data_IF_541430454318
#
_entry.id   IF_541430454318
#
_cell.length_a   1.000
_cell.length_b   1.000
_cell.length_c   1.000
_cell.angle_alpha   90.00
_cell.angle_beta   90.00
_cell.angle_gamma   90.00
#
_symmetry.space_group_name_H-M   'P 1'
#
loop_
_entity.id
_entity.type
_entity.pdbx_description
1 polymer ?
#
# COMPACT_ATOMS: atom_id res chain seq x y z
N UNK A 1 -3.62 6.12 -39.78
CA UNK A 1 -5.14 5.34 -38.42
C UNK A 1 -5.50 6.55 -38.24
N UNK A 2 -6.76 6.64 -38.18
CA UNK A 2 -8.49 7.90 -38.18
C UNK A 2 -7.67 7.81 -36.86
N UNK A 3 -7.93 9.30 -35.74
CA UNK A 3 -8.22 9.20 -34.62
C UNK A 3 -9.47 8.12 -33.82
N UNK A 4 -10.62 7.78 -34.43
CA UNK A 4 -11.44 6.66 -34.02
C UNK A 4 -10.41 5.75 -33.57
N UNK A 5 -9.52 4.98 -34.58
CA UNK A 5 -9.16 3.87 -33.88
C UNK A 5 -8.00 3.78 -33.29
N UNK A 6 -7.40 4.93 -32.88
CA UNK A 6 -6.49 5.45 -31.86
C UNK A 6 -7.15 5.61 -30.34
N UNK A 7 -8.21 6.42 -30.72
CA UNK A 7 -9.19 6.10 -29.19
C UNK A 7 -9.75 4.67 -29.21
N UNK A 8 -10.29 3.46 -30.19
CA UNK A 8 -10.72 2.68 -29.81
C UNK A 8 -9.38 1.07 -29.12
N UNK A 9 -8.56 1.84 -29.57
CA UNK A 9 -7.16 0.58 -29.08
C UNK A 9 -6.87 1.41 -27.75
N UNK A 10 -6.84 2.60 -27.73
CA UNK A 10 -6.83 3.29 -26.13
C UNK A 10 -7.58 2.54 -24.99
N UNK A 11 -8.73 2.57 -25.36
CA UNK A 11 -10.36 2.08 -25.06
C UNK A 11 -10.07 0.47 -24.16
N UNK A 12 -9.66 -0.34 -25.44
CA UNK A 12 -9.14 -1.23 -25.50
C UNK A 12 -8.45 -1.97 -24.58
N UNK A 13 -7.37 -0.71 -24.65
CA UNK A 13 -6.07 -0.90 -23.25
C UNK A 13 -6.12 -0.57 -21.90
N UNK A 14 -7.37 0.06 -21.91
CA UNK A 14 -8.18 0.21 -20.53
C UNK A 14 -8.91 -0.40 -20.14
N UNK A 15 -9.59 -1.59 -20.87
CA UNK A 15 -10.87 -2.65 -21.01
C UNK A 15 -9.80 -3.41 -19.41
N UNK A 16 -9.22 -3.84 -19.01
CA UNK A 16 -8.87 -4.34 -17.88
C UNK A 16 -9.26 -3.72 -16.51
N UNK A 17 -8.94 -2.32 -16.16
CA UNK A 17 -8.84 -1.48 -15.31
C UNK A 17 -10.94 -0.67 -15.28
N UNK A 18 -11.61 -0.84 -16.11
CA UNK A 18 -12.86 -0.86 -16.52
C UNK A 18 -13.28 -1.85 -15.97
N UNK A 19 -13.15 -2.90 -16.65
CA UNK A 19 -13.68 -4.26 -16.11
C UNK A 19 -13.48 -4.51 -14.40
N UNK A 20 -12.32 -4.49 -13.88
CA UNK A 20 -12.03 -4.14 -12.39
C UNK A 20 -12.99 -3.08 -11.32
N UNK A 21 -12.88 -1.70 -12.06
CA UNK A 21 -13.55 -0.68 -11.57
C UNK A 21 -15.33 -0.79 -11.58
N UNK A 22 -15.54 -1.97 -12.57
CA UNK A 22 -17.14 -2.19 -12.67
C UNK A 22 -17.42 -3.17 -11.44
N UNK A 23 -15.97 -4.04 -11.57
CA UNK A 23 -15.89 -5.60 -10.50
C UNK A 23 -16.25 -4.77 -9.03
N UNK A 24 -15.01 -4.14 -8.81
CA UNK A 24 -14.89 -3.01 -7.26
C UNK A 24 -16.42 -2.27 -7.34
N UNK A 25 -16.81 -1.52 -7.72
CA UNK A 25 -18.12 -1.08 -7.37
C UNK A 25 -19.12 -2.17 -7.27
N UNK A 26 -19.25 -3.55 -8.38
CA UNK A 26 -20.53 -4.36 -7.96
C UNK A 26 -20.10 -5.26 -6.83
N UNK A 27 -18.87 -5.64 -6.50
CA UNK A 27 -18.91 -6.81 -5.41
C UNK A 27 -18.23 -6.14 -3.73
N UNK A 28 -17.41 -4.92 -3.77
CA UNK A 28 -17.13 -4.22 -2.62
C UNK A 28 -17.83 -2.78 -2.71
N UNK A 29 -18.79 -2.54 -3.24
CA UNK A 29 -19.25 -1.31 -3.02
C UNK A 29 -19.10 0.39 -3.31
N UNK A 30 -17.68 0.02 -3.50
CA UNK A 30 -16.99 1.10 -4.12
C UNK A 30 -15.95 1.11 -4.68
N UNK A 31 -15.53 2.01 -5.68
CA UNK A 31 -14.55 2.19 -7.07
C UNK A 31 -13.08 1.60 -6.41
N UNK A 32 -12.71 2.87 -5.12
CA UNK A 32 -11.45 2.61 -4.61
C UNK A 32 -11.02 1.67 -3.29
N UNK A 33 -11.03 0.77 -2.79
CA UNK A 33 -10.61 0.09 -1.99
C UNK A 33 -10.46 0.96 -0.64
N UNK A 34 -10.98 -0.06 0.47
CA UNK A 34 -10.26 0.69 1.90
C UNK A 34 -9.37 1.76 2.69
N UNK A 35 -7.87 0.90 1.98
CA UNK A 35 -7.27 1.79 2.28
C UNK A 35 -6.75 3.06 1.18
N UNK A 36 -7.24 3.28 0.14
CA UNK A 36 -7.34 4.42 -0.33
C UNK A 36 -8.25 5.55 0.74
N UNK A 37 -9.24 5.53 0.95
CA UNK A 37 -10.30 6.44 2.51
C UNK A 37 -9.46 6.70 3.26
N UNK A 38 -8.79 5.39 3.82
CA UNK A 38 -8.04 5.18 5.25
C UNK A 38 -6.84 5.86 4.82
N UNK A 39 -5.68 6.29 4.03
CA UNK A 39 -4.69 6.83 3.93
C UNK A 39 -4.66 8.13 3.57
N UNK A 40 -5.84 8.26 2.35
CA UNK A 40 -5.82 9.76 1.72
C UNK A 40 -6.82 10.86 2.71
N UNK A 41 -8.05 10.18 3.05
CA UNK A 41 -8.96 10.60 3.86
C UNK A 41 -8.82 10.33 5.46
N UNK A 42 -7.44 10.57 5.81
CA UNK A 42 -6.97 10.63 7.34
C UNK A 42 -7.27 11.81 7.88
N UNK A 43 -6.87 13.23 6.55
CA UNK A 43 -7.43 14.51 7.20
C UNK A 43 -5.86 14.81 7.92
N UNK A 44 -4.69 14.33 6.81
CA UNK A 44 -3.14 15.11 7.84
C UNK A 44 -3.17 16.22 6.67
N UNK A 45 -2.70 17.69 7.25
CA UNK A 45 -2.03 18.43 6.77
C UNK A 45 -1.55 17.90 5.65
N UNK A 46 -1.12 18.62 4.29
CA UNK A 46 -0.74 18.44 3.16
C UNK A 46 0.60 18.95 3.45
N UNK A 47 0.91 19.92 4.32
CA UNK A 47 2.67 19.88 4.38
C UNK A 47 3.05 19.21 4.70
N UNK A 48 2.57 17.98 5.91
CA UNK A 48 3.05 17.34 6.49
C UNK A 48 3.05 16.24 5.66
N UNK A 49 2.38 15.86 5.01
CA UNK A 49 2.39 15.02 4.04
C UNK A 49 3.49 15.30 2.87
N UNK A 50 3.80 15.95 2.46
CA UNK A 50 4.77 16.41 1.49
C UNK A 50 6.22 16.68 2.33
N UNK A 51 6.09 16.86 3.50
CA UNK A 51 7.49 16.61 4.41
C UNK A 51 7.78 15.50 4.35
N UNK A 52 7.12 14.69 5.17
CA UNK A 52 6.92 13.36 4.79
C UNK A 52 7.68 12.50 3.46
N UNK A 53 7.05 12.93 2.15
CA UNK A 53 7.32 12.17 1.09
C UNK A 53 9.18 12.72 0.62
N UNK A 54 9.40 13.85 0.94
CA UNK A 54 10.65 14.14 1.21
C UNK A 54 11.75 13.24 1.79
N UNK A 55 11.35 12.73 3.32
CA UNK A 55 11.85 11.72 3.90
C UNK A 55 11.63 10.61 3.65
N UNK A 56 10.81 10.00 2.74
CA UNK A 56 10.48 8.75 1.96
C UNK A 56 11.20 8.51 0.54
N UNK A 57 11.58 10.12 0.23
CA UNK A 57 12.94 9.94 -0.96
C UNK A 57 14.29 9.57 -0.16
N UNK A 58 14.45 10.23 0.55
CA UNK A 58 15.80 10.35 1.23
C UNK A 58 15.93 9.09 1.70
N UNK A 59 15.12 8.53 2.74
CA UNK A 59 15.26 7.18 2.85
C UNK A 59 15.41 6.11 2.07
N UNK A 60 14.73 5.96 0.81
CA UNK A 60 14.98 5.49 -0.10
C UNK A 60 16.82 5.60 -1.01
N UNK A 61 17.20 6.93 -1.27
CA UNK A 61 18.20 7.25 -1.80
C UNK A 61 19.33 6.75 -0.56
N UNK A 62 19.10 6.77 0.28
CA UNK A 62 19.95 6.35 1.66
C UNK A 62 20.10 4.54 2.03
N UNK A 63 18.70 3.92 1.34
CA UNK A 63 18.84 2.37 1.85
C UNK A 63 19.17 1.98 0.43
N UNK A 64 18.76 2.62 -0.47
CA UNK A 64 18.73 1.94 -1.83
C UNK A 64 19.37 3.05 -3.20
N UNK A 65 20.39 3.69 -3.42
CA UNK A 65 20.75 4.91 -4.28
C UNK A 65 20.37 4.34 -5.79
N UNK A 66 20.51 2.52 -5.92
CA UNK A 66 20.19 2.45 -7.57
C UNK A 66 19.09 2.74 -7.31
N UNK A 67 17.54 2.45 -7.19
CA UNK A 67 16.41 2.73 -7.51
C UNK A 67 16.45 4.22 -7.92
N UNK A 68 16.95 5.50 -7.22
CA UNK A 68 16.24 6.36 -7.58
C UNK A 68 17.33 7.26 -8.72
N UNK A 69 18.22 6.30 -8.71
CA UNK A 69 19.41 6.66 -9.98
C UNK A 69 18.78 6.48 -11.20
N UNK A 70 18.67 5.34 -11.07
CA UNK A 70 18.16 4.77 -12.33
C UNK A 70 16.32 5.17 -12.95
N UNK A 71 15.61 5.69 -11.73
CA UNK A 71 15.20 6.43 -12.10
C UNK A 71 14.79 7.87 -12.71
N UNK A 72 15.20 8.70 -12.13
CA UNK A 72 15.91 9.61 -13.12
C UNK A 72 16.73 10.13 -14.21
N UNK A 73 17.60 8.69 -14.32
CA UNK A 73 18.44 8.76 -15.27
C UNK A 73 17.61 8.17 -16.65
N UNK A 74 16.34 6.85 -16.10
CA UNK A 74 15.98 7.01 -17.16
C UNK A 74 14.54 7.96 -17.90
N UNK A 75 14.27 8.85 -16.95
CA UNK A 75 13.11 9.66 -16.96
C UNK A 75 14.39 11.19 -18.16
N UNK A 76 15.37 11.39 -17.68
CA UNK A 76 16.47 12.26 -18.40
C UNK A 76 16.84 11.98 -19.76
N UNK A 77 17.27 10.95 -19.55
CA UNK A 77 17.65 10.15 -21.18
C UNK A 77 16.46 10.47 -22.03
N UNK A 78 14.61 9.64 -21.50
CA UNK A 78 13.71 9.57 -22.53
C UNK A 78 13.67 11.59 -22.79
N UNK A 79 13.83 12.53 -21.78
CA UNK A 79 13.48 13.66 -22.15
C UNK A 79 14.65 14.13 -23.03
N UNK A 80 15.48 14.12 -22.86
CA UNK A 80 16.81 14.33 -23.53
C UNK A 80 16.62 13.69 -25.26
N UNK A 81 16.67 12.84 -24.82
CA UNK A 81 16.93 11.69 -26.27
C UNK A 81 15.74 10.95 -26.73
N UNK A 82 14.81 10.65 -26.04
CA UNK A 82 13.33 10.45 -26.33
C UNK A 82 12.43 10.63 -27.59
N UNK A 83 11.61 9.80 -28.18
CA UNK A 83 10.80 10.53 -29.32
C UNK A 83 9.37 10.74 -28.62
N UNK A 84 8.27 11.11 -28.95
CA UNK A 84 6.93 12.00 -28.44
C UNK A 84 6.47 10.28 -27.32
N UNK A 85 6.96 9.55 -27.85
CA UNK A 85 6.39 8.31 -27.02
C UNK A 85 7.27 7.92 -25.42
N UNK A 86 8.84 7.80 -25.77
CA UNK A 86 9.42 7.83 -24.58
C UNK A 86 9.35 9.14 -23.81
N UNK A 87 8.79 10.55 -24.16
CA UNK A 87 9.01 11.69 -23.05
C UNK A 87 7.71 11.52 -22.62
N UNK A 88 6.34 11.10 -23.08
CA UNK A 88 4.93 11.04 -22.41
C UNK A 88 5.43 9.75 -21.08
N UNK A 89 6.32 8.86 -21.45
CA UNK A 89 6.66 7.94 -20.41
C UNK A 89 7.35 8.30 -19.16
N UNK A 90 8.37 9.32 -19.72
CA UNK A 90 9.05 9.70 -18.66
C UNK A 90 7.92 11.05 -17.79
N UNK A 91 7.30 11.77 -18.65
CA UNK A 91 6.36 12.54 -17.83
C UNK A 91 5.26 12.33 -16.86
N UNK A 92 4.81 11.02 -17.44
CA UNK A 92 4.25 10.01 -16.71
C UNK A 92 4.48 9.80 -15.41
N UNK A 93 6.28 8.86 -15.47
CA UNK A 93 6.61 8.66 -14.38
C UNK A 93 6.72 10.10 -13.54
N UNK A 94 7.23 10.99 -13.85
CA UNK A 94 7.89 12.51 -12.94
C UNK A 94 6.38 12.71 -12.34
N UNK A 95 4.77 12.59 -12.81
CA UNK A 95 4.16 12.96 -12.76
C UNK A 95 3.71 12.15 -11.37
N UNK A 96 4.05 10.76 -11.54
CA UNK A 96 3.63 9.70 -10.25
C UNK A 96 4.48 9.87 -9.44
N UNK A 97 6.03 10.19 -9.72
CA UNK A 97 6.75 10.69 -8.51
C UNK A 97 5.84 11.80 -7.41
N UNK A 98 5.97 12.90 -8.48
CA UNK A 98 5.18 14.43 -7.83
C UNK A 98 3.78 13.70 -6.72
N UNK A 99 3.26 12.81 -7.27
CA UNK A 99 2.21 11.83 -6.41
C UNK A 99 2.62 11.69 -5.29
N UNK A 100 3.09 10.58 -5.62
CA UNK A 100 4.54 9.59 -4.32
C UNK A 100 4.38 11.02 -3.14
N UNK A 101 5.34 12.19 -3.60
CA UNK A 101 5.64 12.90 -3.00
C UNK A 101 4.27 13.34 -2.21
N UNK A 102 3.49 13.95 -2.86
CA UNK A 102 2.20 14.81 -1.97
C UNK A 102 1.58 14.20 -1.20
N UNK A 103 1.70 12.47 -1.06
CA UNK A 103 0.79 11.79 -0.59
C UNK A 103 1.63 11.65 0.81
N UNK A 104 2.66 11.32 1.12
CA UNK A 104 3.93 11.66 1.87
C UNK A 104 4.29 10.27 1.83
N UNK A 105 4.58 9.67 0.50
CA UNK A 105 5.05 8.29 0.13
C UNK A 105 4.34 7.38 1.21
N UNK A 106 5.14 6.24 2.11
CA UNK A 106 4.75 5.18 2.28
C UNK A 106 5.29 4.59 3.43
N UNK A 107 4.90 3.51 4.40
CA UNK A 107 6.23 2.85 5.51
C UNK A 107 6.75 1.73 4.72
N UNK A 108 6.44 1.58 4.20
CA UNK A 108 7.32 0.41 3.34
C UNK A 108 8.25 0.92 2.15
N UNK A 109 9.72 1.25 2.76
CA UNK A 109 10.53 1.58 2.09
C UNK A 109 10.98 1.12 0.57
N UNK A 110 11.29 2.21 -0.21
CA UNK A 110 10.79 1.79 -1.75
C UNK A 110 9.96 1.00 -2.66
N UNK A 111 8.95 0.89 -1.95
CA UNK A 111 7.45 0.00 -2.58
C UNK A 111 6.79 1.41 -3.43
N UNK A 112 6.52 2.38 -3.28
CA UNK A 112 5.73 3.33 -4.34
C UNK A 112 6.75 3.61 -5.90
N UNK A 113 8.10 3.49 -5.39
CA UNK A 113 9.01 3.16 -6.58
C UNK A 113 9.29 2.65 -7.67
N UNK A 114 8.82 1.16 -7.09
CA UNK A 114 8.65 -0.23 -8.06
C UNK A 114 8.46 -0.02 -9.45
N UNK A 115 7.21 0.77 -9.73
CA UNK A 115 6.56 0.65 -11.20
C UNK A 115 7.19 1.56 -12.03
N UNK A 116 7.79 2.88 -11.13
CA UNK A 116 8.59 3.84 -11.71
C UNK A 116 10.09 3.13 -12.31
N UNK A 117 10.89 2.81 -11.29
CA UNK A 117 11.89 2.01 -11.60
C UNK A 117 11.78 0.95 -12.82
N UNK A 118 10.80 0.18 -13.15
CA UNK A 118 10.53 -0.99 -14.37
C UNK A 118 10.70 0.05 -15.32
N UNK A 119 10.02 0.98 -15.24
CA UNK A 119 9.37 2.13 -16.61
C UNK A 119 11.16 2.60 -16.89
N UNK A 120 11.15 3.36 -16.00
CA UNK A 120 12.61 4.00 -16.32
C UNK A 120 13.63 2.97 -16.95
N UNK A 121 14.11 1.70 -16.21
CA UNK A 121 14.95 0.69 -16.97
C UNK A 121 14.57 0.09 -18.12
N UNK A 122 13.08 0.23 -18.56
CA UNK A 122 12.46 -0.13 -19.91
C UNK A 122 12.98 1.36 -20.77
N UNK A 123 12.73 2.00 -20.73
CA UNK A 123 13.69 3.49 -21.07
C UNK A 123 14.99 3.39 -21.30
N UNK A 124 15.56 3.11 -20.40
CA UNK A 124 17.18 2.94 -20.32
C UNK A 124 17.56 1.68 -21.55
N UNK A 125 17.52 0.84 -21.47
CA UNK A 125 17.26 -0.27 -22.67
C UNK A 125 16.84 -0.03 -23.48
N UNK A 126 15.90 0.52 -24.06
CA UNK A 126 15.36 1.28 -25.13
C UNK A 126 16.31 2.37 -25.84
N UNK A 127 16.99 3.24 -24.94
CA UNK A 127 17.27 3.95 -25.60
C UNK A 127 18.87 4.14 -25.46
N UNK A 128 19.24 2.90 -24.91
CA UNK A 128 20.95 3.06 -25.11
C UNK A 128 21.14 1.34 -26.08
N UNK A 129 20.42 1.31 -26.59
CA UNK A 129 20.49 0.11 -28.28
C UNK A 129 21.87 0.12 -28.80
N UNK A 130 21.93 1.30 -28.92
CA UNK A 130 23.17 2.15 -30.15
C UNK A 130 24.57 2.18 -29.40
N UNK A 131 24.56 1.91 -27.76
CA UNK A 131 25.55 2.18 -27.29
C UNK A 131 27.07 1.42 -27.70
N UNK A 132 28.07 1.86 -27.80
CA UNK A 132 29.19 0.58 -27.97
C UNK A 132 29.18 0.02 -26.41
N UNK A 133 29.87 -0.95 -27.06
CA UNK A 133 29.72 -2.40 -26.15
C UNK A 133 30.52 -1.58 -24.68
N UNK A 134 31.51 -0.56 -24.54
CA UNK A 134 32.05 -0.30 -23.45
C UNK A 134 30.95 0.46 -22.69
N UNK A 135 30.52 1.05 -22.80
CA UNK A 135 29.32 2.24 -22.54
C UNK A 135 28.12 1.54 -21.83
N UNK A 136 27.81 0.31 -22.29
CA UNK A 136 27.19 -0.71 -21.78
C UNK A 136 27.52 -1.48 -20.96
N UNK A 137 28.72 -1.77 -20.40
CA UNK A 137 29.83 -2.87 -19.41
C UNK A 137 29.94 -1.57 -18.62
N UNK A 138 30.00 -0.07 -18.99
CA UNK A 138 30.08 0.64 -18.22
C UNK A 138 29.13 1.18 -17.11
N UNK A 139 28.18 0.91 -17.88
CA UNK A 139 26.71 0.66 -17.31
C UNK A 139 26.09 0.00 -16.20
N UNK A 140 26.21 -1.49 -17.20
CA UNK A 140 26.29 -2.90 -15.86
C UNK A 140 26.55 -2.21 -14.86
N UNK A 141 28.30 -1.75 -14.99
CA UNK A 141 29.49 -1.40 -14.17
C UNK A 141 28.79 -1.13 -12.58
N UNK A 142 28.20 0.33 -13.25
CA UNK A 142 27.89 1.26 -12.62
C UNK A 142 26.26 0.56 -11.74
N UNK A 143 25.67 0.13 -12.11
CA UNK A 143 24.37 -0.52 -11.63
C UNK A 143 24.91 -1.66 -10.60
N UNK A 144 25.81 -2.53 -10.93
CA UNK A 144 26.38 -3.27 -9.92
C UNK A 144 26.74 -2.63 -8.84
N UNK A 145 27.79 -1.76 -8.93
CA UNK A 145 28.38 -1.09 -8.01
C UNK A 145 27.40 -0.27 -6.96
N UNK A 146 26.61 0.42 -7.91
CA UNK A 146 25.59 1.26 -6.59
C UNK A 146 24.43 0.19 -6.44
N UNK A 147 24.17 -1.26 -6.41
CA UNK A 147 23.51 -2.11 -6.05
C UNK A 147 24.24 -2.57 -5.07
N UNK A 148 25.53 -2.73 -4.80
CA UNK A 148 26.40 -2.84 -3.65
C UNK A 148 25.99 -1.90 -2.35
N UNK A 149 25.85 -0.73 -2.68
CA UNK A 149 25.43 0.43 -1.72
C UNK A 149 23.95 0.25 -0.71
N UNK A 150 23.26 -0.65 -1.48
CA UNK A 150 21.98 -0.97 -1.53
C UNK A 150 22.08 -2.04 0.30
N UNK A 151 21.38 -1.47 1.31
CA UNK A 151 21.50 -1.86 2.43
C UNK A 151 20.26 -2.72 2.95
N UNK A 152 20.61 -4.43 3.09
CA UNK A 152 21.55 -4.82 2.70
C UNK A 152 21.59 -5.03 0.99
N UNK A 153 22.62 -5.42 0.31
CA UNK A 153 22.42 -6.01 -1.08
C UNK A 153 21.30 -6.59 -1.31
N UNK A 154 20.64 -6.30 -2.49
CA UNK A 154 19.15 -6.96 -2.66
C UNK A 154 19.39 -8.10 -2.76
N UNK A 155 20.57 -8.55 -3.37
CA UNK A 155 20.92 -9.98 -3.67
C UNK A 155 21.46 -10.76 -2.23
N UNK A 156 21.67 -10.56 -1.00
CA UNK A 156 22.42 -11.18 -0.34
C UNK A 156 21.18 -11.36 0.57
N UNK A 157 21.14 -12.16 0.98
CA UNK A 157 19.73 -12.98 2.15
C UNK A 157 20.30 -12.85 3.89
N UNK A 158 20.58 -11.41 4.34
CA UNK A 158 21.01 -11.50 6.26
C UNK A 158 19.87 -11.48 6.63
N UNK A 159 19.32 -12.52 7.52
CA UNK A 159 18.58 -13.59 8.11
C UNK A 159 19.33 -12.34 10.03
N UNK A 160 20.72 -11.99 9.81
CA UNK A 160 20.71 -11.26 10.97
C UNK A 160 20.47 -10.17 11.13
N UNK A 161 20.63 -9.08 10.25
CA UNK A 161 20.43 -7.82 10.69
C UNK A 161 19.11 -7.36 11.31
N UNK A 162 18.82 -6.16 11.67
CA UNK A 162 18.51 -5.81 12.33
C UNK A 162 16.91 -5.56 11.59
N UNK A 163 15.84 -5.91 12.48
CA UNK A 163 14.43 -6.02 12.02
C UNK A 163 13.61 -4.63 11.75
N UNK A 164 14.59 -4.12 12.28
CA UNK A 164 13.95 -2.33 12.77
C UNK A 164 15.00 -1.70 13.36
N UNK A 165 14.94 -0.43 13.38
CA UNK A 165 16.43 0.66 13.50
C UNK A 165 15.40 1.71 14.56
N UNK A 166 16.28 2.20 14.69
CA UNK A 166 16.34 3.59 15.51
C UNK A 166 15.72 4.97 13.71
N UNK A 167 16.43 4.53 13.43
CA UNK A 167 15.66 5.25 11.78
C UNK A 167 14.36 5.27 11.57
N UNK A 168 14.07 3.82 11.87
CA UNK A 168 12.84 3.84 11.39
C UNK A 168 11.69 3.95 12.24
N UNK A 169 12.17 4.47 13.22
CA UNK A 169 11.15 5.09 14.94
C UNK A 169 11.38 6.52 14.73
N UNK A 170 12.42 7.25 14.07
CA UNK A 170 12.35 8.41 13.93
C UNK A 170 11.47 8.62 12.25
N UNK A 171 11.84 8.04 11.33
CA UNK A 171 11.00 8.39 10.03
C UNK A 171 9.56 8.05 9.58
N UNK A 172 9.18 6.73 10.53
CA UNK A 172 8.06 6.14 10.18
C UNK A 172 8.22 5.10 8.94
N UNK A 173 9.51 5.43 8.35
CA UNK A 173 9.41 4.12 7.03
C UNK A 173 10.06 2.88 7.90
N UNK A 174 10.01 1.74 7.35
CA UNK A 174 10.88 0.83 7.74
C UNK A 174 11.16 -0.40 6.45
N UNK A 175 12.01 -1.27 6.62
CA UNK A 175 12.58 -2.30 5.46
C UNK A 175 11.49 -3.39 6.06
N UNK A 176 10.25 -3.64 5.29
CA UNK A 176 9.26 -4.65 5.86
C UNK A 176 10.17 -6.04 4.98
N UNK A 177 11.08 -5.92 4.27
CA UNK A 177 11.82 -7.11 3.78
C UNK A 177 12.73 -7.79 5.31
N UNK A 178 13.25 -7.00 5.26
CA UNK A 178 14.21 -7.13 6.89
C UNK A 178 13.19 -7.30 8.10
N UNK A 179 12.31 -6.73 8.25
CA UNK A 179 11.49 -7.50 9.21
C UNK A 179 10.81 -8.64 9.40
N UNK A 180 10.07 -9.07 7.90
CA UNK A 180 9.30 -9.90 7.92
C UNK A 180 10.11 -11.31 7.00
N UNK A 181 11.33 -11.26 6.67
CA UNK A 181 12.13 -12.03 6.04
C UNK A 181 12.30 -13.69 6.59
N UNK A 182 12.64 -13.17 7.76
CA UNK A 182 13.52 -13.96 8.75
C UNK A 182 12.33 -14.70 9.52
N UNK A 183 11.00 -14.22 9.40
CA UNK A 183 10.06 -14.49 10.22
C UNK A 183 8.76 -15.64 9.55
N UNK A 184 8.91 -14.98 8.16
CA UNK A 184 7.85 -15.86 7.18
C UNK A 184 8.53 -16.29 5.75
N UNK A 185 10.03 -16.25 5.85
CA UNK A 185 10.54 -16.45 4.51
C UNK A 185 10.73 -18.04 3.99
N UNK A 186 10.23 -18.30 2.56
CA UNK A 186 10.25 -19.62 2.42
C UNK A 186 11.22 -20.68 2.43
N UNK A 187 12.76 -19.75 2.05
CA UNK A 187 13.99 -20.10 2.77
C UNK A 187 14.11 -20.72 3.98
N UNK A 188 13.28 -19.85 5.13
CA UNK A 188 13.22 -20.03 6.17
C UNK A 188 12.72 -21.66 6.77
N UNK A 189 12.19 -22.00 6.17
CA UNK A 189 11.23 -23.32 5.99
C UNK A 189 12.11 -24.35 6.95
N UNK A 190 11.67 -25.08 7.99
CA UNK A 190 11.97 -26.33 8.30
C UNK A 190 10.94 -26.52 8.53
N UNK A 191 11.18 -28.61 7.93
CA UNK A 191 10.04 -29.58 8.40
C UNK A 191 9.76 -29.34 9.56
N UNK A 192 7.71 -29.52 10.27
CA UNK A 192 8.00 -29.61 11.48
C UNK A 192 7.74 -28.35 11.98
N UNK A 193 7.91 -27.22 11.75
CA UNK A 193 7.90 -25.81 12.71
C UNK A 193 6.98 -25.48 11.66
N UNK A 194 5.95 -24.42 12.19
CA UNK A 194 4.78 -23.82 12.00
C UNK A 194 5.78 -22.39 11.52
N UNK A 195 4.66 -21.99 10.55
CA UNK A 195 4.58 -20.56 10.10
C UNK A 195 4.20 -19.53 10.49
N UNK A 196 4.30 -18.33 11.36
CA UNK A 196 6.04 -18.15 11.26
C UNK A 196 6.97 -18.31 12.50
N UNK A 197 8.24 -18.41 11.89
CA UNK A 197 8.96 -19.40 12.56
C UNK A 197 9.96 -18.78 13.73
N UNK A 198 9.08 -17.70 14.19
CA UNK A 198 9.52 -16.82 15.32
C UNK A 198 8.24 -16.12 15.88
N UNK A 199 7.81 -16.64 17.35
CA UNK A 199 6.97 -16.11 18.00
C UNK A 199 7.11 -14.25 18.47
N UNK A 200 6.37 -13.10 17.58
CA UNK A 200 6.80 -12.23 17.99
C UNK A 200 5.60 -11.59 18.49
N UNK A 201 4.70 -12.65 19.38
CA UNK A 201 3.59 -12.01 20.40
C UNK A 201 2.05 -11.67 19.70
N UNK A 202 2.56 -11.79 18.07
CA UNK A 202 1.27 -11.70 17.22
C UNK A 202 0.68 -12.97 17.14
N UNK A 203 0.99 -14.06 17.18
CA UNK A 203 1.05 -15.00 16.31
C UNK A 203 -0.08 -15.75 17.96
N UNK A 204 0.44 -15.81 18.91
CA UNK A 204 -0.07 -16.30 20.15
C UNK A 204 -1.42 -15.15 20.69
N UNK A 205 -1.05 -14.33 20.14
CA UNK A 205 -2.25 -12.97 20.43
C UNK A 205 -3.34 -13.73 19.77
N UNK A 206 -3.00 -13.88 18.36
CA UNK A 206 -3.70 -14.44 17.68
C UNK A 206 -4.67 -15.87 17.81
N UNK A 207 -3.85 -16.57 18.37
CA UNK A 207 -4.32 -18.00 18.85
C UNK A 207 -5.23 -17.55 20.29
N UNK A 208 -5.08 -16.64 20.64
CA UNK A 208 -5.40 -16.91 22.46
C UNK A 208 -6.99 -15.76 21.81
N UNK A 209 -7.14 -15.28 21.05
CA UNK A 209 -8.34 -14.65 20.32
C UNK A 209 -9.11 -15.39 20.10
N UNK A 210 -8.23 -16.67 19.21
CA UNK A 210 -9.15 -17.67 18.50
C UNK A 210 -10.23 -18.42 19.98
N UNK A 211 -9.28 -18.64 20.79
CA UNK A 211 -9.61 -19.86 21.93
C UNK A 211 -10.22 -19.32 23.24
N UNK A 212 -10.18 -17.54 23.08
CA UNK A 212 -11.07 -17.06 24.19
C UNK A 212 -12.27 -16.98 23.96
N UNK A 213 -13.03 -17.08 23.04
CA UNK A 213 -14.12 -17.23 22.82
C UNK A 213 -15.04 -16.06 22.36
N UNK A 214 -13.96 -14.70 22.31
CA UNK A 214 -14.24 -13.40 21.85
C UNK A 214 -14.69 -13.04 20.64
N UNK A 215 -16.16 -12.49 20.29
CA UNK A 215 -16.42 -12.64 18.66
C UNK A 215 -16.31 -10.76 18.22
N UNK A 216 -15.63 -10.47 18.88
CA UNK A 216 -15.41 -8.79 18.30
C UNK A 216 -14.35 -7.98 19.23
N UNK A 217 -13.18 -7.70 18.34
CA UNK A 217 -12.18 -7.16 19.15
C UNK A 217 -11.74 -6.15 18.45
N UNK A 218 -10.92 -4.90 18.60
CA UNK A 218 -9.92 -4.36 18.39
C UNK A 218 -8.58 -4.08 18.30
N UNK A 219 -7.67 -3.99 17.26
CA UNK A 219 -6.14 -4.23 17.52
C UNK A 219 -6.08 -3.43 16.44
N UNK A 220 -4.55 -3.36 16.23
CA UNK A 220 -3.34 -2.81 15.69
C UNK A 220 -2.66 -4.05 14.63
N UNK A 221 -2.19 -3.53 13.69
CA UNK A 221 -1.44 -4.32 12.54
C UNK A 221 -1.86 -5.69 12.80
N UNK A 222 -3.22 -5.87 12.16
CA UNK A 222 -4.34 -6.96 12.36
C UNK A 222 -3.39 -8.03 11.15
N UNK A 223 -1.94 -8.26 10.20
CA UNK A 223 -1.85 -9.21 9.85
C UNK A 223 -2.04 -10.94 10.06
N UNK A 224 -1.18 -10.62 10.98
CA UNK A 224 -0.40 -12.24 11.70
C UNK A 224 -1.58 -12.62 12.52
N UNK A 225 -1.93 -11.60 13.63
CA UNK A 225 -3.14 -11.41 14.38
C UNK A 225 -4.35 -12.01 14.01
N UNK A 226 -4.86 -11.56 12.67
CA UNK A 226 -6.22 -11.37 12.10
C UNK A 226 -5.98 -12.90 11.47
N UNK A 227 -5.25 -13.67 10.90
CA UNK A 227 -4.54 -14.84 10.02
C UNK A 227 -4.52 -16.07 11.32
N UNK A 228 -4.41 -15.68 12.70
CA UNK A 228 -4.76 -17.01 13.58
C UNK A 228 -5.95 -16.86 14.30
N UNK A 229 -6.37 -15.35 14.55
CA UNK A 229 -7.69 -15.66 15.23
C UNK A 229 -8.33 -16.14 14.12
N UNK A 230 -8.54 -16.48 12.68
CA UNK A 230 -9.20 -16.96 12.21
C UNK A 230 -10.56 -16.09 12.24
N UNK A 231 -11.93 -16.97 11.39
CA UNK A 231 -12.74 -16.20 10.64
C UNK A 231 -13.99 -15.59 11.59
N UNK A 232 -13.77 -16.83 12.47
CA UNK A 232 -14.91 -16.50 13.75
C UNK A 232 -14.69 -15.19 14.63
N UNK A 233 -13.72 -14.42 14.81
CA UNK A 233 -13.84 -13.43 15.22
C UNK A 233 -13.33 -11.95 14.33
N UNK A 234 -14.08 -11.20 14.87
CA UNK A 234 -13.90 -10.26 13.76
C UNK A 234 -13.32 -8.95 14.43
N UNK A 235 -12.34 -8.10 13.88
CA UNK A 235 -11.36 -7.48 13.91
C UNK A 235 -11.57 -6.19 13.64
N UNK A 236 -11.67 -5.25 14.26
CA UNK A 236 -12.09 -3.76 14.03
C UNK A 236 -10.36 -3.22 14.22
N UNK A 237 -10.25 -2.51 12.53
CA UNK A 237 -8.70 -2.37 12.19
C UNK A 237 -8.71 -0.77 12.84
N UNK A 238 -7.89 -1.09 13.91
CA UNK A 238 -7.97 0.65 14.25
C UNK A 238 -6.92 1.64 13.35
N UNK A 239 -6.32 0.86 12.32
CA UNK A 239 -5.47 1.85 11.02
C UNK A 239 -6.56 1.98 10.31
N UNK A 240 -7.47 1.37 10.15
CA UNK A 240 -8.64 1.05 9.32
C UNK A 240 -8.31 0.60 7.77
N UNK A 241 -7.22 0.22 7.19
CA UNK A 241 -7.44 -0.69 6.24
C UNK A 241 -7.80 -1.56 6.04
N UNK A 242 -8.36 -2.27 7.14
CA UNK A 242 -9.80 -3.36 6.37
C UNK A 242 -10.77 -2.82 7.34
N UNK A 243 -11.49 -1.92 8.49
CA UNK A 243 -12.43 -1.82 8.48
C UNK A 243 -13.10 -0.47 7.52
N UNK A 244 -14.23 -0.52 7.37
CA UNK A 244 -14.99 0.05 5.94
C UNK A 244 -15.71 1.51 6.90
N UNK A 245 -15.99 1.41 8.34
CA UNK A 245 -16.50 2.59 8.94
C UNK A 245 -15.56 3.53 9.74
N UNK A 246 -14.05 3.10 9.80
CA UNK A 246 -13.21 3.79 10.40
C UNK A 246 -12.28 4.49 9.22
N UNK A 247 -12.76 3.91 8.11
CA UNK A 247 -11.79 4.41 6.84
C UNK A 247 -11.98 5.39 6.49
N UNK A 248 -13.67 6.12 6.67
CA UNK A 248 -13.98 6.88 5.83
C UNK A 248 -13.85 8.02 6.95
N UNK A 249 -13.62 7.61 8.21
CA UNK A 249 -13.57 8.75 9.57
C UNK A 249 -12.08 9.85 10.01
N UNK A 250 -11.56 10.80 9.73
CA UNK A 250 -10.84 11.38 9.89
C UNK A 250 -9.50 10.27 11.49
N UNK A 251 -8.63 10.97 11.20
CA UNK A 251 -7.80 10.04 12.16
C UNK A 251 -7.25 10.85 12.89
N UNK A 252 -6.99 10.11 14.69
CA UNK A 252 -6.60 10.92 15.38
C UNK A 252 -5.31 11.71 15.04
N UNK A 253 -5.36 13.03 14.75
CA UNK A 253 -4.26 14.35 15.09
C UNK A 253 -3.56 15.20 16.36
N UNK A 254 -4.20 14.39 16.99
CA UNK A 254 -3.52 15.22 18.33
C UNK A 254 -2.02 13.98 18.28
N UNK A 255 -2.05 13.22 18.33
CA UNK A 255 -0.21 12.75 18.47
C UNK A 255 0.36 12.19 17.66
N UNK A 256 1.96 11.58 17.70
CA UNK A 256 2.76 10.97 16.41
C UNK A 256 1.90 10.11 15.86
N UNK A 257 2.16 10.32 13.90
CA UNK A 257 1.64 9.55 13.17
C UNK A 257 2.37 8.81 12.66
N UNK A 258 2.20 7.54 12.04
CA UNK A 258 3.00 7.20 11.26
C UNK A 258 2.17 6.92 9.89
N UNK A 259 3.60 7.45 8.68
CA UNK A 259 3.12 7.67 7.33
C UNK A 259 2.27 6.21 7.06
N UNK A 260 0.79 6.18 6.52
CA UNK A 260 0.47 4.95 5.83
C UNK A 260 -0.50 3.86 7.50
N UNK A 261 -0.44 4.50 8.54
CA UNK A 261 -0.67 3.72 9.76
C UNK A 261 -1.64 4.96 10.63
N UNK A 262 -2.58 5.02 9.68
CA UNK A 262 -3.28 6.50 10.56
C UNK A 262 -4.21 5.72 11.74
N UNK A 263 -4.12 6.28 13.08
CA UNK A 263 -5.19 5.30 13.89
C UNK A 263 -6.24 6.64 14.08
N UNK A 264 -7.12 5.06 14.36
CA UNK A 264 -9.38 6.19 14.31
C UNK A 264 -9.39 6.18 15.75
N UNK A 265 -10.40 6.52 16.50
CA UNK A 265 -11.41 6.04 17.55
C UNK A 265 -12.46 5.72 17.07
N UNK A 266 -12.62 4.60 17.64
CA UNK A 266 -13.59 3.58 17.45
C UNK A 266 -15.03 4.57 18.10
N UNK A 267 -15.79 4.80 17.69
CA UNK A 267 -17.49 5.68 17.33
C UNK A 267 -17.57 4.48 18.98
N UNK A 268 -18.37 5.23 19.87
CA UNK A 268 -19.61 4.57 21.00
C UNK A 268 -20.28 3.59 20.51
N UNK A 269 -20.67 2.38 21.03
CA UNK A 269 -21.33 2.01 20.53
C UNK A 269 -21.26 0.70 19.21
N UNK A 270 -19.83 1.22 18.63
CA UNK A 270 -20.06 0.32 17.12
C UNK A 270 -19.42 -0.99 17.45
N UNK A 271 -18.76 -1.38 18.51
CA UNK A 271 -18.41 -3.11 18.68
C UNK A 271 -19.43 -3.52 19.21
N UNK A 272 -20.35 -2.75 19.79
CA UNK A 272 -21.30 -3.52 20.46
C UNK A 272 -22.40 -3.66 19.51
N UNK A 273 -22.60 -2.89 18.62
CA UNK A 273 -23.19 -2.98 16.82
C UNK A 273 -22.84 -3.96 16.24
N UNK A 274 -21.37 -4.40 16.01
CA UNK A 274 -20.72 -5.47 15.74
C UNK A 274 -21.01 -7.16 16.39
N UNK A 275 -20.96 -6.65 17.49
CA UNK A 275 -21.12 -8.08 18.61
C UNK A 275 -22.83 -8.55 18.26
N UNK A 276 -24.01 -7.33 18.32
CA UNK A 276 -25.34 -7.82 18.43
C UNK A 276 -25.74 -8.09 17.04
N UNK A 277 -25.37 -7.32 16.19
CA UNK A 277 -25.96 -6.71 15.02
C UNK A 277 -26.87 -6.15 14.87
N UNK A 278 -27.48 -5.19 15.63
CA UNK A 278 -28.11 -4.25 15.88
C UNK A 278 -27.72 -2.93 16.26
N UNK A 279 -27.72 -1.90 15.23
CA UNK A 279 -27.06 -0.19 15.17
C UNK A 279 -27.54 -0.08 16.88
N UNK A 280 -26.29 0.53 17.55
CA UNK A 280 -26.00 1.01 18.76
C UNK A 280 -24.87 2.55 18.92
N UNK A 281 -24.59 2.85 17.33
CA UNK A 281 -23.63 3.86 17.79
C UNK A 281 -24.58 4.77 17.70
N UNK A 282 -23.74 5.61 18.90
CA UNK A 282 -24.83 6.69 19.97
C UNK A 282 -25.11 8.11 18.64
N UNK A 283 -23.56 8.15 17.88
CA UNK A 283 -23.99 9.62 17.07
C UNK A 283 -25.25 8.94 16.18
N UNK A 284 -26.21 9.93 15.91
CA UNK A 284 -27.52 9.36 15.50
C UNK A 284 -26.64 9.47 13.62
N UNK A 285 -26.15 10.94 12.94
CA UNK A 285 -25.64 10.63 11.62
C UNK A 285 -24.78 9.58 11.08
N UNK A 286 -24.15 9.59 12.44
CA UNK A 286 -22.92 8.26 12.31
C UNK A 286 -23.96 6.47 12.14
N UNK A 287 -24.83 6.50 12.80
CA UNK A 287 -25.34 5.55 12.80
C UNK A 287 -26.69 5.34 11.42
N UNK A 288 -26.55 6.29 10.81
CA UNK A 288 -27.67 6.12 9.76
C UNK A 288 -26.80 6.40 8.54
N UNK A 289 -25.94 6.82 8.48
CA UNK A 289 -24.19 6.53 7.68
C UNK A 289 -24.22 4.96 7.55
N UNK A 290 -23.48 4.13 8.72
CA UNK A 290 -23.64 2.86 9.06
C UNK A 290 -24.45 2.03 8.38
N UNK A 291 -25.96 2.77 9.15
CA UNK A 291 -27.03 1.44 8.22
C UNK A 291 -27.04 1.08 6.79
N UNK A 292 -26.34 2.25 5.87
CA UNK A 292 -26.03 2.09 4.70
C UNK A 292 -24.95 1.31 4.52
N UNK A 293 -23.96 1.65 4.91
CA UNK A 293 -22.41 1.18 4.93
C UNK A 293 -22.75 -0.08 5.18
N UNK A 294 -23.44 -1.01 5.80
CA UNK A 294 -23.72 -2.23 6.38
C UNK A 294 -24.09 -2.97 5.42
N UNK A 295 -25.64 -2.45 5.28
CA UNK A 295 -26.12 -2.84 3.77
C UNK A 295 -25.09 -3.23 2.51
N UNK A 296 -24.26 -2.40 2.41
CA UNK A 296 -23.00 -2.01 1.13
C UNK A 296 -22.53 -3.02 1.37
N UNK A 297 -21.72 -3.69 2.67
CA UNK A 297 -20.42 -4.14 2.42
C UNK A 297 -20.78 -5.81 2.89
N UNK A 298 -22.32 -5.95 3.64
CA UNK A 298 -22.59 -7.08 4.03
C UNK A 298 -23.83 -7.74 3.37
N UNK A 299 -24.71 -7.18 2.54
CA UNK A 299 -25.88 -7.33 1.90
C UNK A 299 -25.84 -8.33 1.17
N UNK A 300 -26.52 -9.33 0.19
CA UNK A 300 -26.72 -9.57 -1.01
C UNK A 300 -26.28 -9.26 -1.81
N UNK A 301 -25.35 -9.69 -2.60
CA UNK A 301 -25.15 -9.25 -3.82
C UNK A 301 -25.81 -8.14 -4.72
N UNK A 302 -26.82 -9.03 -5.28
CA UNK A 302 -27.58 -8.90 -5.75
C UNK A 302 -29.10 -7.51 -5.62
N UNK A 303 -28.69 -7.76 -3.92
CA UNK A 303 -30.15 -7.18 -3.61
C UNK A 303 -30.56 -6.04 -4.20
N UNK A 304 -31.71 -5.56 -4.65
CA UNK A 304 -31.93 -4.21 -5.11
C UNK A 304 -31.80 -2.92 -4.25
N UNK A 305 -32.02 -3.65 -3.10
CA UNK A 305 -31.78 -2.01 -2.10
C UNK A 305 -30.19 -1.90 -1.72
N UNK A 306 -29.52 -3.21 -1.66
CA UNK A 306 -27.94 -2.61 -1.60
C UNK A 306 -27.25 -1.90 -2.95
N UNK A 307 -27.62 -2.45 -4.41
CA UNK A 307 -27.61 -1.57 -5.60
C UNK A 307 -27.92 -0.15 -4.97
N UNK A 308 -29.06 0.56 -4.91
CA UNK A 308 -29.27 1.48 -4.52
C UNK A 308 -28.21 2.15 -3.59
N UNK A 309 -28.15 1.85 -2.36
CA UNK A 309 -27.27 1.81 -1.74
C UNK A 309 -25.76 2.53 -2.23
N UNK A 310 -25.27 1.58 -2.92
CA UNK A 310 -24.57 2.15 -3.78
C UNK A 310 -24.12 2.73 -5.10
N UNK A 311 -25.41 3.40 -5.06
CA UNK A 311 -25.39 4.12 -6.49
C UNK A 311 -25.57 5.67 -5.39
N UNK A 312 -26.51 5.70 -4.08
CA UNK A 312 -26.43 6.80 -3.41
C UNK A 312 -25.18 7.49 -2.13
N UNK A 313 -24.28 6.40 -2.46
CA UNK A 313 -23.07 6.60 -1.37
C UNK A 313 -21.70 6.90 -2.09
N UNK A 314 -21.90 6.70 -3.77
CA UNK A 314 -20.98 6.91 -4.27
C UNK A 314 -21.25 8.23 -5.43
#
# INVERSE_FOLDING_TARGET
MTALKRLALATLGFLPLLLWEVFSLFYYGFPFPNTYYAKLGAGIPQAKLFAQGLVYFADSFTRDPLTLIVIFAGIGLALWRGQTRERLLALGNLLYLVYVLSIGGDFMSGRFFTASLVVSALLLVRLSRDLTPRWKYAAVGAVVILGLFAQPPNFILDLNQPRFTEHDLLTGINDERAYYYPISGLMNYQPGKEIPFSSEGWVEHGRALRDNGKSVVDEKNVGFIGYFAGPAVHIVDLYALCDPLLARRPAQTSGKWRIGHFEREVPEGYLQTLRTGVNQIRDPNLAAYYDQLALIVRGPLFSRARLIAIWQMN
#
